data_IF_403117958320
#
_entry.id   IF_403117958320
#
_cell.length_a   1.000
_cell.length_b   1.000
_cell.length_c   1.000
_cell.angle_alpha   90.00
_cell.angle_beta   90.00
_cell.angle_gamma   90.00
#
_symmetry.space_group_name_H-M   'P 1'
#
loop_
_entity.id
_entity.type
_entity.pdbx_description
1 polymer ?
#
# COMPACT_ATOMS: atom_id res chain seq x y z
N UNK A 1 -3.31 -16.79 -15.89
CA UNK A 1 -2.48 -16.46 -14.65
C UNK A 1 -3.21 -15.26 -13.71
N UNK A 2 -3.41 -15.51 -12.72
CA UNK A 2 -3.70 -14.27 -11.39
C UNK A 2 -2.13 -14.14 -11.16
N UNK A 3 -1.85 -12.58 -10.92
CA UNK A 3 -0.97 -11.96 -10.62
C UNK A 3 -1.23 -11.31 -9.02
N UNK A 4 -0.79 -11.75 -7.65
CA UNK A 4 -0.98 -11.30 -6.45
C UNK A 4 0.38 -10.36 -5.99
N UNK A 5 0.45 -9.15 -6.11
CA UNK A 5 1.26 -8.37 -5.89
C UNK A 5 1.24 -7.42 -4.52
N UNK A 6 2.55 -7.72 -4.11
CA UNK A 6 2.30 -6.98 -2.72
C UNK A 6 3.20 -5.67 -2.54
N UNK A 7 2.48 -4.11 -2.72
CA UNK A 7 2.97 -3.44 -2.87
C UNK A 7 3.07 -2.59 -1.66
N UNK A 8 3.05 -2.80 -0.18
CA UNK A 8 3.54 -1.69 0.95
C UNK A 8 4.33 -1.22 0.92
N UNK A 9 5.27 -1.40 0.23
CA UNK A 9 6.87 -0.37 0.09
C UNK A 9 6.40 0.88 -1.20
N UNK A 10 5.49 0.77 -1.83
CA UNK A 10 5.48 1.39 -3.30
C UNK A 10 5.81 2.96 -3.21
N UNK A 11 5.66 3.65 -1.87
CA UNK A 11 5.97 4.87 -1.89
C UNK A 11 7.45 5.20 -0.89
N UNK A 12 8.19 4.34 -0.81
CA UNK A 12 9.82 4.34 -0.16
C UNK A 12 10.58 3.51 -1.28
N UNK A 13 10.55 4.49 -2.58
CA UNK A 13 11.63 4.18 -3.41
C UNK A 13 12.88 5.54 -3.25
N UNK A 14 13.96 4.43 -3.46
CA UNK A 14 15.17 5.04 -3.45
C UNK A 14 15.70 6.17 -4.60
N UNK A 15 15.27 5.46 -5.64
CA UNK A 15 15.49 6.33 -7.05
C UNK A 15 14.91 6.08 -8.08
N UNK A 16 14.20 6.74 -8.74
CA UNK A 16 13.31 6.64 -10.02
C UNK A 16 12.05 6.62 -9.53
N UNK A 17 11.07 5.96 -10.52
CA UNK A 17 9.88 6.35 -9.80
C UNK A 17 8.98 4.61 -10.01
N UNK A 18 8.02 4.44 -9.36
CA UNK A 18 7.48 2.59 -8.88
C UNK A 18 6.67 2.77 -10.00
N UNK A 19 6.88 1.80 -10.25
CA UNK A 19 6.16 0.93 -12.05
C UNK A 19 5.34 -0.14 -10.95
N UNK A 20 3.90 0.19 -10.91
CA UNK A 20 3.29 -0.88 -10.40
C UNK A 20 3.32 -2.14 -11.42
N UNK A 21 2.96 -3.37 -10.82
CA UNK A 21 2.82 -4.46 -11.58
C UNK A 21 1.71 -4.29 -12.48
N UNK A 22 0.47 -3.48 -12.32
CA UNK A 22 -0.65 -3.71 -13.35
C UNK A 22 -1.05 -2.58 -14.30
N UNK A 23 0.26 -1.77 -13.90
CA UNK A 23 1.16 -1.33 -15.23
C UNK A 23 1.51 -2.29 -16.63
N UNK A 24 2.39 -3.42 -16.00
CA UNK A 24 2.81 -4.07 -16.79
C UNK A 24 1.75 -5.48 -17.34
N UNK A 25 0.88 -5.70 -16.25
CA UNK A 25 -0.09 -6.79 -16.82
C UNK A 25 -1.22 -6.11 -15.91
N UNK A 26 -2.69 -5.82 -16.79
CA UNK A 26 -3.40 -4.84 -15.74
C UNK A 26 -4.70 -5.85 -15.34
N UNK A 27 -4.64 -6.97 -16.51
CA UNK A 27 -6.35 -7.74 -17.06
C UNK A 27 -6.26 -8.37 -15.41
N UNK A 28 -5.21 -8.84 -15.07
CA UNK A 28 -5.25 -9.71 -13.90
C UNK A 28 -4.31 -9.71 -12.24
N UNK A 29 -3.76 -8.52 -12.09
CA UNK A 29 -2.99 -8.22 -11.29
C UNK A 29 -3.65 -7.49 -10.33
N UNK A 30 -4.00 -8.05 -9.08
CA UNK A 30 -4.66 -7.57 -7.55
C UNK A 30 -3.52 -6.85 -7.01
N UNK A 31 -3.44 -5.73 -6.57
CA UNK A 31 -2.60 -5.02 -5.96
C UNK A 31 -2.68 -4.92 -4.13
N UNK A 32 -2.15 -5.10 -3.49
CA UNK A 32 -2.69 -5.02 -2.25
C UNK A 32 -1.26 -3.98 -1.55
N UNK A 33 -1.97 -3.38 -0.70
CA UNK A 33 -1.19 -2.19 -0.04
C UNK A 33 -1.52 -1.55 1.11
N UNK A 34 -0.88 -0.11 1.74
CA UNK A 34 -1.71 -0.01 2.46
C UNK A 34 -0.67 1.09 3.27
N UNK A 35 -0.53 1.50 4.85
CA UNK A 35 0.14 2.84 5.11
C UNK A 35 0.96 2.46 6.74
N UNK A 36 1.15 1.10 6.78
CA UNK A 36 1.70 0.35 8.06
C UNK A 36 3.28 0.62 7.78
N UNK A 37 3.56 0.77 6.45
CA UNK A 37 5.45 1.19 6.37
C UNK A 37 5.26 2.80 5.79
N UNK A 38 5.42 3.00 5.07
CA UNK A 38 5.55 4.48 4.31
C UNK A 38 4.87 6.02 5.07
N UNK A 39 3.45 5.57 5.68
CA UNK A 39 2.97 5.90 6.60
C UNK A 39 2.89 5.73 8.25
N UNK A 40 3.95 5.16 8.67
CA UNK A 40 4.18 4.51 10.02
C UNK A 40 2.92 4.35 11.19
N UNK A 41 1.89 3.39 10.11
CA UNK A 41 1.13 3.03 10.73
C UNK A 41 0.55 1.38 10.90
N UNK A 42 2.02 0.80 11.36
CA UNK A 42 1.42 0.05 11.35
C UNK A 42 0.50 -0.86 12.21
N UNK A 43 0.38 -0.56 13.54
CA UNK A 43 -0.78 -0.88 14.65
C UNK A 43 -1.76 -0.81 13.73
N UNK A 44 -2.39 0.23 12.96
CA UNK A 44 -3.61 1.04 12.95
C UNK A 44 -4.23 0.20 12.23
N UNK A 45 -4.17 -1.22 11.85
CA UNK A 45 -5.19 -2.00 10.95
C UNK A 45 -6.06 -2.26 10.12
N UNK A 46 -5.30 -0.94 8.71
CA UNK A 46 -5.85 -0.29 7.88
C UNK A 46 -5.01 -0.67 6.52
N UNK A 47 -5.22 -1.44 5.66
CA UNK A 47 -4.81 -1.74 4.22
C UNK A 47 -5.92 -1.80 3.31
N UNK A 48 -5.57 -1.39 2.01
CA UNK A 48 -6.45 -1.78 0.54
C UNK A 48 -5.82 -2.77 -0.51
N UNK A 49 -6.69 -3.30 -0.70
CA UNK A 49 -6.47 -4.15 -2.32
C UNK A 49 -7.26 -3.34 -3.77
N UNK A 50 -6.79 -3.21 -4.72
CA UNK A 50 -7.12 -3.07 -5.92
C UNK A 50 -7.47 -4.57 -6.61
N UNK A 51 -8.52 -3.95 -7.02
CA UNK A 51 -8.67 -5.63 -8.18
C UNK A 51 -9.14 -5.15 -9.62
N UNK A 52 -8.87 -5.93 -10.60
CA UNK A 52 -9.27 -5.48 -12.23
C UNK A 52 -10.93 -5.91 -11.94
N UNK A 53 -11.14 -5.40 -13.46
CA UNK A 53 -13.09 -5.22 -13.50
C UNK A 53 -13.39 -7.17 -13.80
N UNK A 54 -12.08 -7.75 -14.62
CA UNK A 54 -12.06 -8.84 -14.87
C UNK A 54 -12.02 -9.83 -13.46
N UNK A 55 -11.77 -9.81 -12.46
CA UNK A 55 -11.68 -10.45 -11.33
C UNK A 55 -12.53 -9.92 -10.34
N UNK A 56 -14.16 -9.61 -10.51
CA UNK A 56 -14.89 -8.95 -10.08
C UNK A 56 -15.99 -9.65 -8.82
N UNK A 57 -16.48 -11.31 -9.58
CA UNK A 57 -16.67 -12.38 -8.85
C UNK A 57 -15.85 -12.91 -7.85
N UNK A 58 -14.40 -12.91 -8.19
CA UNK A 58 -13.74 -13.52 -6.83
C UNK A 58 -12.96 -12.02 -5.85
N UNK A 59 -13.23 -11.07 -6.57
CA UNK A 59 -13.72 -10.31 -5.30
C UNK A 59 -14.62 -10.09 -4.34
N UNK A 60 -15.78 -10.23 -4.87
CA UNK A 60 -17.05 -9.96 -4.17
C UNK A 60 -17.33 -12.13 -3.19
N UNK A 61 -16.40 -12.94 -3.96
CA UNK A 61 -16.10 -14.45 -3.41
C UNK A 61 -15.44 -13.88 -2.00
N UNK A 62 -14.11 -13.01 -2.11
CA UNK A 62 -13.55 -13.03 -0.90
C UNK A 62 -14.02 -12.16 -0.27
N UNK A 63 -14.62 -10.79 -0.13
CA UNK A 63 -15.11 -9.93 0.71
C UNK A 63 -16.55 -11.01 1.62
N UNK A 64 -17.25 -11.32 0.86
CA UNK A 64 -18.05 -12.65 1.41
C UNK A 64 -17.58 -13.39 2.54
N UNK A 65 -16.37 -14.10 2.12
CA UNK A 65 -15.88 -14.99 2.91
C UNK A 65 -14.74 -14.43 3.68
N UNK A 66 -14.00 -12.99 3.89
CA UNK A 66 -13.59 -11.77 5.04
C UNK A 66 -14.83 -12.18 6.03
N UNK A 67 -15.64 -11.62 5.35
CA UNK A 67 -16.63 -10.98 6.41
C UNK A 67 -17.29 -12.10 7.37
N UNK A 68 -16.96 -13.47 7.40
CA UNK A 68 -17.19 -14.59 8.22
C UNK A 68 -15.99 -14.60 9.50
N UNK A 69 -14.84 -14.00 9.17
CA UNK A 69 -13.95 -13.75 9.79
C UNK A 69 -13.71 -12.11 10.81
N UNK A 70 -14.21 -11.54 9.86
CA UNK A 70 -13.89 -9.86 10.81
C UNK A 70 -14.68 -9.21 10.00
N UNK A 71 -15.68 -8.37 10.97
CA UNK A 71 -16.62 -7.20 10.27
C UNK A 71 -16.17 -6.10 9.28
N UNK A 72 -15.15 -5.34 9.71
CA UNK A 72 -14.25 -4.45 8.80
C UNK A 72 -13.26 -3.46 9.33
N UNK A 73 -12.59 -3.18 8.87
CA UNK A 73 -11.35 -1.92 8.86
C UNK A 73 -11.86 -1.43 10.10
N UNK A 74 -11.13 -0.42 10.93
CA UNK A 74 -11.49 0.58 11.70
C UNK A 74 -11.93 1.91 11.77
N UNK A 75 -13.33 1.95 11.51
CA UNK A 75 -13.81 2.89 10.93
C UNK A 75 -13.35 4.65 11.27
N UNK A 76 -12.83 4.89 12.53
CA UNK A 76 -11.72 6.50 12.84
C UNK A 76 -10.65 6.55 11.92
N UNK A 77 -10.10 5.38 11.50
CA UNK A 77 -8.66 5.13 11.27
C UNK A 77 -8.78 5.28 9.46
N UNK A 78 -10.79 4.69 8.90
CA UNK A 78 -10.70 4.54 7.81
C UNK A 78 -10.51 6.48 7.30
N UNK A 79 -11.48 7.17 8.08
CA UNK A 79 -11.61 8.57 7.89
C UNK A 79 -10.35 9.43 8.22
N UNK A 80 -9.36 9.16 8.59
CA UNK A 80 -7.86 9.95 9.14
C UNK A 80 -7.02 9.61 8.15
N UNK A 81 -6.78 8.33 7.28
CA UNK A 81 -6.17 8.01 5.86
C UNK A 81 -7.23 8.92 4.67
N UNK A 82 -8.58 8.48 4.83
CA UNK A 82 -9.33 9.09 3.65
C UNK A 82 -9.34 10.82 3.67
N UNK A 83 -9.04 11.45 4.63
CA UNK A 83 -8.21 12.90 4.80
C UNK A 83 -6.65 13.06 4.61
N UNK A 84 -6.21 12.36 4.75
CA UNK A 84 -4.54 12.54 4.72
C UNK A 84 -4.30 11.67 3.48
N UNK A 85 -5.06 11.44 2.57
CA UNK A 85 -5.40 11.06 1.27
C UNK A 85 -5.77 12.12 0.11
N UNK A 86 -6.99 13.01 0.61
CA UNK A 86 -7.70 14.14 -0.19
C UNK A 86 -7.04 15.11 0.19
N UNK A 87 -6.61 15.94 0.86
CA UNK A 87 -6.16 17.22 0.79
C UNK A 87 -4.41 16.92 0.78
N UNK A 88 -3.54 17.88 0.82
CA UNK A 88 -1.95 17.93 0.59
C UNK A 88 -1.46 18.08 2.33
N UNK A 89 -0.77 17.27 2.46
CA UNK A 89 0.05 17.32 4.15
C UNK A 89 1.19 17.48 3.87
N UNK A 90 2.02 18.91 3.69
CA UNK A 90 3.58 19.28 3.63
C UNK A 90 4.09 17.91 4.45
N UNK A 91 3.54 17.97 6.08
CA UNK A 91 4.49 17.28 7.09
C UNK A 91 3.88 16.03 6.53
N UNK A 92 3.27 14.62 6.28
CA UNK A 92 3.42 13.24 5.64
C UNK A 92 4.76 13.81 4.35
N UNK A 93 4.11 14.64 3.59
CA UNK A 93 5.36 14.66 2.35
C UNK A 93 7.18 14.35 2.95
N UNK A 94 7.00 15.51 3.85
CA UNK A 94 8.09 15.46 4.79
C UNK A 94 8.49 14.43 5.34
N UNK A 95 7.67 13.70 5.64
CA UNK A 95 8.30 12.34 6.82
C UNK A 95 8.15 11.22 5.94
N UNK A 96 7.90 11.18 4.71
CA UNK A 96 8.02 10.08 3.12
C UNK A 96 9.70 10.50 3.06
N UNK A 97 9.72 11.78 2.98
CA UNK A 97 10.93 11.73 1.69
C UNK A 97 12.10 12.25 3.32
N UNK A 98 11.81 11.78 4.34
CA UNK A 98 13.35 11.57 5.23
C UNK A 98 13.40 10.26 5.36
N UNK A 99 12.29 9.45 5.77
CA UNK A 99 12.59 8.00 5.58
C UNK A 99 12.83 7.48 4.28
N UNK A 100 12.96 8.23 3.29
CA UNK A 100 13.63 7.42 2.04
C UNK A 100 15.02 7.78 1.98
N UNK A 101 15.32 9.01 2.70
CA UNK A 101 16.86 9.63 2.71
C UNK A 101 17.22 8.17 3.82
N UNK A 102 17.04 7.95 4.93
CA UNK A 102 17.43 7.80 6.20
C UNK A 102 17.74 5.63 5.55
N UNK A 103 16.60 5.46 4.90
CA UNK A 103 16.32 4.10 4.78
C UNK A 103 17.35 3.68 3.40
N UNK A 104 17.20 5.61 2.21
CA UNK A 104 18.47 4.62 1.51
C UNK A 104 20.10 4.73 1.87
N UNK A 105 20.40 5.74 2.76
CA UNK A 105 21.77 5.79 3.48
C UNK A 105 22.13 4.42 4.19
N UNK A 106 21.56 4.01 5.10
CA UNK A 106 20.96 2.64 5.62
C UNK A 106 21.56 1.18 4.44
N UNK A 107 20.66 1.20 3.34
CA UNK A 107 20.96 0.42 2.13
C UNK A 107 22.46 0.38 1.79
N UNK A 108 22.71 1.43 1.24
CA UNK A 108 24.15 1.95 1.20
C UNK A 108 25.13 1.51 2.07
N UNK A 109 24.85 1.83 2.98
CA UNK A 109 26.20 1.03 3.98
C UNK A 109 26.10 -0.47 4.21
N UNK A 110 24.88 -0.73 4.13
CA UNK A 110 24.57 -2.49 3.95
C UNK A 110 25.26 -3.11 2.74
N UNK A 111 24.79 -2.41 1.86
CA UNK A 111 25.92 -2.91 0.44
C UNK A 111 27.03 -2.73 0.43
N UNK A 112 27.94 -2.18 1.28
CA UNK A 112 29.57 -2.63 1.32
C UNK A 112 30.02 -3.60 2.50
N UNK A 113 29.45 -4.32 2.90
CA UNK A 113 29.79 -5.33 3.03
C UNK A 113 28.81 -6.57 2.71
#
# INVERSE_FOLDING_TARGET
>A
MIVLSDEIYAQLIFDGDFCPTAKVYPERTIIMTGFSKWGSSGGWRLGYAYFPEELEDFRKALVASAGQSHSCAPAPIQFAWAKALRDEHEQIDAYVRDCRTILKTVARFCERF
#
